data_IF_165489343742
#
_entry.id   IF_165489343742
#
_cell.length_a   1.000
_cell.length_b   1.000
_cell.length_c   1.000
_cell.angle_alpha   90.00
_cell.angle_beta   90.00
_cell.angle_gamma   90.00
#
_symmetry.space_group_name_H-M   'P 1'
#
loop_
_entity.id
_entity.type
_entity.pdbx_description
1 polymer ?
#
# COMPACT_ATOMS: atom_id res chain seq x y z
N UNK A 1 -26.58 13.51 8.97
CA UNK A 1 -25.23 13.38 9.21
C UNK A 1 -24.37 14.32 10.59
N UNK A 2 -23.95 14.22 12.20
CA UNK A 2 -23.74 14.90 12.92
C UNK A 2 -22.66 15.70 11.81
N UNK A 3 -22.46 16.88 12.21
CA UNK A 3 -21.56 17.82 11.80
C UNK A 3 -20.33 17.72 12.19
N UNK A 4 -19.31 16.71 12.61
CA UNK A 4 -18.19 16.71 12.69
C UNK A 4 -17.03 18.13 13.12
N UNK A 5 -17.49 18.66 14.10
CA UNK A 5 -16.24 19.90 14.48
C UNK A 5 -15.04 19.71 14.33
N UNK A 6 -14.43 18.84 14.27
CA UNK A 6 -13.29 18.62 13.48
C UNK A 6 -13.16 17.10 12.53
N UNK A 7 -12.29 17.52 11.45
CA UNK A 7 -11.90 16.49 10.10
C UNK A 7 -11.44 15.10 11.21
N UNK A 8 -11.83 14.21 11.07
CA UNK A 8 -11.67 12.80 11.94
C UNK A 8 -10.27 12.17 10.95
N UNK A 9 -9.28 11.91 11.73
CA UNK A 9 -7.92 11.40 11.20
C UNK A 9 -8.33 10.33 10.44
N UNK A 10 -7.14 9.74 9.77
CA UNK A 10 -7.01 8.90 8.87
C UNK A 10 -7.63 7.69 9.42
N UNK A 11 -6.84 7.06 10.68
CA UNK A 11 -7.60 6.05 11.72
C UNK A 11 -8.43 5.65 11.92
N UNK A 12 -8.99 7.67 12.35
CA UNK A 12 -10.50 7.33 12.93
C UNK A 12 -11.46 6.94 11.81
N UNK A 13 -11.07 7.33 10.80
CA UNK A 13 -12.32 7.23 9.23
C UNK A 13 -12.54 5.73 9.41
N UNK A 14 -11.26 4.78 8.96
CA UNK A 14 -11.31 3.47 9.16
C UNK A 14 -11.58 2.61 10.25
N UNK A 15 -11.54 3.17 11.47
CA UNK A 15 -12.48 2.59 12.28
C UNK A 15 -14.21 3.03 12.36
N UNK A 16 -14.06 4.19 11.88
CA UNK A 16 -15.28 4.14 11.41
C UNK A 16 -16.47 3.64 10.42
N UNK A 17 -15.56 3.32 9.62
CA UNK A 17 -15.74 1.69 8.30
C UNK A 17 -16.38 0.34 9.09
N UNK A 18 -14.43 0.19 10.28
CA UNK A 18 -15.51 -0.81 11.06
C UNK A 18 -16.19 -0.67 12.03
N UNK A 19 -16.57 0.08 12.74
CA UNK A 19 -17.41 0.02 13.86
C UNK A 19 -19.25 -0.09 12.53
N UNK A 20 -18.98 0.37 12.00
CA UNK A 20 -20.35 0.51 11.27
C UNK A 20 -20.47 -0.96 10.71
N UNK A 21 -19.38 -1.91 10.00
CA UNK A 21 -19.64 -3.42 9.39
C UNK A 21 -19.95 -3.98 10.95
N UNK A 22 -19.69 -3.62 12.47
CA UNK A 22 -19.54 -4.35 13.49
C UNK A 22 -20.82 -4.42 13.69
N UNK A 23 -22.06 -3.16 13.68
CA UNK A 23 -23.14 -3.17 13.97
C UNK A 23 -23.80 -4.36 12.93
N UNK A 24 -23.62 -4.92 12.15
CA UNK A 24 -24.41 -5.46 10.88
C UNK A 24 -24.05 -7.23 10.88
N UNK A 25 -23.02 -7.26 12.02
CA UNK A 25 -22.41 -8.77 12.02
C UNK A 25 -22.76 -9.50 13.50
N UNK A 26 -23.14 -10.68 13.83
CA UNK A 26 -23.00 -11.24 14.67
C UNK A 26 -21.67 -11.83 14.96
N UNK A 27 -20.58 -11.09 16.21
CA UNK A 27 -18.92 -11.36 16.60
C UNK A 27 -18.69 -11.24 17.86
N UNK A 28 -18.00 -11.92 18.34
CA UNK A 28 -17.81 -11.41 20.02
C UNK A 28 -17.09 -9.91 20.34
N UNK A 29 -17.28 -9.08 20.94
CA UNK A 29 -16.67 -7.83 21.26
C UNK A 29 -15.74 -7.75 21.28
N UNK A 30 -14.98 -9.20 21.85
CA UNK A 30 -13.39 -9.00 22.38
C UNK A 30 -12.71 -9.37 21.22
N UNK A 31 -13.49 -9.86 19.81
CA UNK A 31 -12.85 -10.28 18.56
C UNK A 31 -12.66 -8.97 18.13
N UNK A 32 -13.69 -7.88 18.07
CA UNK A 32 -14.19 -7.12 17.42
C UNK A 32 -13.19 -5.63 17.88
N UNK A 33 -12.65 -6.01 19.60
CA UNK A 33 -11.23 -5.04 19.68
C UNK A 33 -10.09 -5.37 18.98
N UNK A 34 -9.95 -6.56 18.67
CA UNK A 34 -8.23 -6.96 18.26
C UNK A 34 -8.50 -6.46 16.59
N UNK A 35 -9.95 -6.54 16.40
CA UNK A 35 -10.05 -6.26 14.96
C UNK A 35 -9.93 -4.68 14.26
N UNK A 36 -9.54 -3.44 16.07
CA UNK A 36 -9.63 -2.54 15.20
C UNK A 36 -8.42 -2.28 15.89
N UNK A 37 -7.61 -2.48 16.53
CA UNK A 37 -6.32 -2.48 17.04
C UNK A 37 -5.01 -3.03 16.37
N UNK A 38 -3.79 -2.29 15.97
CA UNK A 38 -3.00 -2.60 15.16
C UNK A 38 -2.11 -3.50 16.26
N UNK A 39 -1.67 -4.94 15.77
CA UNK A 39 -1.10 -5.28 16.50
C UNK A 39 0.47 -4.57 17.01
N UNK A 40 1.09 -4.32 16.32
CA UNK A 40 2.74 -3.66 16.48
C UNK A 40 3.01 -2.26 15.67
N UNK A 41 3.47 -1.42 16.03
CA UNK A 41 3.89 -0.56 15.07
C UNK A 41 5.47 -0.31 15.58
N UNK A 42 6.28 -0.71 14.33
CA UNK A 42 7.93 -0.27 14.22
C UNK A 42 8.00 1.17 14.34
N UNK A 43 8.56 2.41 15.08
CA UNK A 43 9.03 3.22 15.01
C UNK A 43 10.63 3.40 14.64
N UNK A 44 11.43 3.55 13.93
CA UNK A 44 12.77 3.79 13.70
C UNK A 44 13.34 4.85 13.25
N UNK A 45 14.45 5.63 13.96
CA UNK A 45 15.11 6.35 13.47
C UNK A 45 16.59 5.99 13.45
N UNK A 46 17.28 6.77 12.18
CA UNK A 46 18.66 6.29 11.36
C UNK A 46 19.32 7.80 11.28
N UNK A 47 20.63 7.55 11.53
CA UNK A 47 21.54 8.27 10.51
C UNK A 47 21.98 7.73 9.37
N UNK A 48 21.84 8.63 8.60
CA UNK A 48 23.12 8.46 7.09
C UNK A 48 23.90 10.30 7.13
N UNK A 49 25.10 9.66 6.62
CA UNK A 49 25.72 10.98 6.04
C UNK A 49 25.77 11.25 4.83
N UNK A 50 25.49 11.99 3.93
CA UNK A 50 24.70 12.68 2.94
C UNK A 50 25.75 13.88 2.51
N UNK A 51 26.65 13.46 1.47
CA UNK A 51 27.60 14.83 0.98
C UNK A 51 28.60 15.90 2.26
N UNK A 52 28.69 15.25 3.40
CA UNK A 52 29.65 15.41 4.61
C UNK A 52 28.30 15.68 5.55
N UNK A 53 27.22 15.60 5.47
CA UNK A 53 26.13 16.24 6.45
C UNK A 53 25.77 14.44 7.28
N UNK A 54 25.24 14.78 8.37
CA UNK A 54 24.64 13.36 8.85
C UNK A 54 23.16 14.16 9.16
N UNK A 55 22.15 13.04 8.57
CA UNK A 55 20.78 13.75 8.59
C UNK A 55 19.94 12.46 9.32
N UNK A 56 18.83 12.28 10.45
CA UNK A 56 18.34 11.78 11.06
C UNK A 56 17.21 11.56 10.30
N UNK A 57 17.27 9.86 9.64
CA UNK A 57 15.40 9.50 9.10
C UNK A 57 14.39 8.91 9.64
N UNK A 58 13.11 8.73 9.56
CA UNK A 58 12.31 8.75 10.89
C UNK A 58 11.47 7.72 9.79
N UNK A 59 11.48 6.64 10.09
CA UNK A 59 10.26 5.40 9.34
C UNK A 59 9.51 4.56 10.21
N UNK A 60 8.21 3.97 10.03
CA UNK A 60 7.36 3.43 10.26
C UNK A 60 7.10 2.06 10.03
N UNK A 61 6.80 1.22 10.34
CA UNK A 61 5.93 -0.31 10.00
C UNK A 61 5.20 -0.62 11.17
N UNK A 62 4.03 -0.79 10.35
CA UNK A 62 2.84 -0.93 11.38
C UNK A 62 2.29 -2.30 10.91
N UNK A 63 2.59 -3.54 11.49
CA UNK A 63 1.59 -4.50 11.37
C UNK A 63 -0.49 -4.64 11.99
N UNK A 64 -1.20 -4.87 11.42
CA UNK A 64 -2.57 -4.81 11.80
C UNK A 64 -2.49 -5.97 12.46
N UNK A 65 -2.77 -7.18 11.61
CA UNK A 65 -3.27 -8.44 11.74
C UNK A 65 -1.78 -9.62 11.44
N UNK A 66 -1.51 -10.52 12.08
CA UNK A 66 -0.70 -11.52 11.91
C UNK A 66 -1.32 -12.80 12.03
N UNK A 67 -3.18 -12.78 11.72
CA UNK A 67 -3.82 -14.13 12.01
C UNK A 67 -3.30 -14.81 10.49
N UNK A 68 -2.81 -14.23 9.64
CA UNK A 68 -2.33 -15.20 8.49
C UNK A 68 -0.47 -14.80 8.31
N UNK A 69 0.31 -15.31 7.99
CA UNK A 69 1.74 -14.88 7.63
C UNK A 69 1.95 -15.31 6.32
N UNK A 70 3.00 -14.46 5.44
CA UNK A 70 3.65 -13.57 6.29
C UNK A 70 2.94 -12.18 5.77
N UNK A 71 2.91 -10.83 6.42
CA UNK A 71 1.80 -10.25 6.44
C UNK A 71 2.54 -9.18 5.23
N UNK A 72 1.49 -8.30 4.77
CA UNK A 72 1.84 -7.66 4.02
C UNK A 72 1.64 -6.57 3.20
N UNK A 73 2.19 -5.37 3.01
CA UNK A 73 2.24 -3.82 2.64
C UNK A 73 3.16 -3.51 2.47
N UNK A 74 2.55 -2.05 1.65
CA UNK A 74 3.43 -1.07 0.50
C UNK A 74 4.78 -0.28 1.88
N UNK A 75 5.42 0.01 1.15
CA UNK A 75 6.51 1.03 1.81
C UNK A 75 6.27 2.55 1.28
N UNK A 76 5.72 3.66 1.57
CA UNK A 76 5.44 5.22 1.30
C UNK A 76 6.88 6.23 1.57
N UNK A 77 7.25 6.62 0.91
CA UNK A 77 8.26 7.52 1.06
C UNK A 77 7.38 8.82 0.46
N UNK A 78 7.12 9.99 1.73
CA UNK A 78 6.82 11.10 1.48
C UNK A 78 6.64 11.77 2.17
N UNK A 79 6.56 13.34 2.51
CA UNK A 79 6.89 14.11 3.14
C UNK A 79 5.85 14.57 4.17
N UNK A 80 4.96 13.98 4.40
CA UNK A 80 3.68 13.87 5.27
C UNK A 80 3.64 12.32 5.60
N UNK A 81 4.28 11.29 6.04
CA UNK A 81 3.74 9.90 6.66
C UNK A 81 4.27 10.26 8.03
N UNK A 82 3.31 9.76 8.64
CA UNK A 82 3.59 9.46 10.37
C UNK A 82 2.82 8.11 10.80
N UNK A 83 2.29 8.18 12.29
CA UNK A 83 2.23 6.81 13.26
C UNK A 83 0.80 6.80 12.64
N UNK A 84 -0.57 7.34 12.39
CA UNK A 84 -1.65 6.91 12.64
C UNK A 84 -2.25 6.80 11.25
N UNK A 85 -1.62 7.63 10.48
CA UNK A 85 -1.77 7.00 8.35
C UNK A 85 -1.14 5.68 8.78
N UNK A 86 0.24 4.88 8.74
CA UNK A 86 0.81 3.96 9.08
C UNK A 86 -0.23 2.64 9.06
N UNK A 87 -0.81 2.91 10.64
CA UNK A 87 -1.60 1.91 11.30
C UNK A 87 -3.01 1.78 10.50
N UNK A 88 -4.17 3.10 9.89
CA UNK A 88 -4.35 3.31 9.29
C UNK A 88 -4.38 2.21 7.77
N UNK A 89 -3.28 2.63 7.14
CA UNK A 89 -3.04 1.75 5.75
C UNK A 89 -2.86 0.43 6.29
N UNK A 90 -2.26 0.05 7.06
CA UNK A 90 -1.98 -1.28 7.99
C UNK A 90 -3.03 -1.95 7.89
N UNK A 91 -3.88 -1.45 8.76
CA UNK A 91 -5.49 -2.10 8.99
C UNK A 91 -6.49 -2.37 7.07
N UNK A 92 -6.65 -1.59 6.72
CA UNK A 92 -6.92 -1.19 5.63
C UNK A 92 -6.50 -2.99 4.59
N UNK A 93 -4.84 -2.94 4.75
CA UNK A 93 -4.20 -4.20 4.24
C UNK A 93 -4.56 -5.44 4.67
N UNK A 94 -5.36 -5.26 5.89
CA UNK A 94 -5.64 -6.38 6.42
C UNK A 94 -7.10 -7.00 5.86
N UNK A 95 -7.92 -6.20 6.04
CA UNK A 95 -9.55 -6.29 5.25
C UNK A 95 -9.40 -6.42 3.71
N UNK A 96 -8.40 -5.52 2.62
CA UNK A 96 -8.23 -5.36 1.90
C UNK A 96 -7.69 -7.01 0.82
N UNK A 97 -7.27 -7.67 1.98
CA UNK A 97 -6.28 -9.51 1.84
C UNK A 97 -7.29 -10.10 2.28
N UNK A 98 -8.47 -9.79 3.17
CA UNK A 98 -9.38 -10.84 3.32
C UNK A 98 -10.78 -10.98 2.44
N UNK A 99 -10.85 -9.80 1.75
CA UNK A 99 -12.26 -8.94 0.98
C UNK A 99 -11.56 -9.95 -0.63
N UNK A 100 -10.72 -10.43 -1.20
CA UNK A 100 -10.16 -10.85 -2.09
C UNK A 100 -9.15 -12.49 -1.91
N UNK A 101 -9.45 -12.63 -1.04
CA UNK A 101 -8.83 -14.37 -0.72
C UNK A 101 -7.37 -14.49 -0.74
N UNK A 102 -7.10 -13.40 -0.74
CA UNK A 102 -5.43 -13.29 -0.38
C UNK A 102 -5.02 -13.80 0.87
N UNK A 103 -3.78 -14.83 1.28
CA UNK A 103 -3.64 -15.52 2.49
C UNK A 103 -2.21 -14.44 3.40
N UNK A 104 -2.28 -13.34 3.59
CA UNK A 104 -1.91 -12.47 4.20
C UNK A 104 -2.53 -11.46 5.17
N UNK A 105 -1.92 -11.69 6.50
CA UNK A 105 -1.92 -10.67 7.18
C UNK A 105 -2.08 -8.79 6.81
N UNK A 106 -2.28 -7.61 6.96
CA UNK A 106 -2.06 -6.31 6.50
C UNK A 106 -0.76 -6.02 7.54
N UNK A 107 0.31 -5.17 6.62
CA UNK A 107 0.89 -4.21 7.23
C UNK A 107 0.98 -2.92 6.46
N UNK A 108 1.80 -1.96 6.71
CA UNK A 108 1.85 -0.90 6.17
C UNK A 108 3.51 -0.72 6.40
N UNK A 109 4.13 0.31 6.11
CA UNK A 109 5.22 0.90 6.65
C UNK A 109 5.35 2.33 5.26
N UNK A 110 6.24 3.40 6.25
CA UNK A 110 6.29 4.64 5.49
C UNK A 110 7.91 5.09 6.02
N UNK A 111 8.25 6.05 4.97
CA UNK A 111 9.50 6.76 5.37
C UNK A 111 9.31 8.48 5.37
N UNK A 112 9.09 8.89 6.17
CA UNK A 112 9.51 10.23 6.08
C UNK A 112 10.58 11.42 5.44
N UNK A 113 10.24 11.76 4.02
CA UNK A 113 11.20 11.68 2.99
C UNK A 113 10.68 12.17 2.04
N UNK A 114 11.22 13.35 1.16
CA UNK A 114 10.78 13.60 0.11
C UNK A 114 11.48 13.37 -1.03
N UNK A 115 11.46 11.72 -1.65
CA UNK A 115 12.36 11.06 -2.34
C UNK A 115 12.73 11.94 -3.77
N UNK A 116 12.51 13.29 -4.08
CA UNK A 116 12.95 14.63 -5.16
C UNK A 116 14.09 15.24 -4.78
N UNK A 117 14.44 15.28 -3.42
CA UNK A 117 15.39 16.07 -3.18
C UNK A 117 17.15 15.31 -2.76
N UNK A 118 16.50 14.14 -2.88
CA UNK A 118 17.74 13.40 -2.78
C UNK A 118 18.39 12.57 -4.64
N UNK A 119 19.70 12.83 -4.65
CA UNK A 119 20.26 11.66 -5.70
C UNK A 119 19.96 9.94 -5.58
N UNK A 120 20.42 9.20 -6.51
CA UNK A 120 20.04 8.06 -6.01
C UNK A 120 21.08 7.24 -5.79
N UNK A 121 21.97 7.61 -5.34
CA UNK A 121 23.03 7.14 -4.70
C UNK A 121 22.22 7.20 -3.12
N UNK A 122 22.38 8.70 -2.96
CA UNK A 122 21.63 8.67 -1.14
C UNK A 122 20.24 8.08 -1.13
N UNK A 123 19.24 7.90 -2.35
CA UNK A 123 18.34 7.34 -1.82
C UNK A 123 18.42 6.07 -1.49
N UNK A 124 19.62 5.07 -2.57
CA UNK A 124 19.50 3.71 -2.23
C UNK A 124 20.71 3.45 -0.34
N UNK A 125 21.02 3.99 -0.32
CA UNK A 125 21.81 4.62 1.14
C UNK A 125 20.82 4.74 1.97
N UNK A 126 19.71 5.51 1.72
CA UNK A 126 18.53 5.22 3.14
C UNK A 126 18.20 4.65 2.60
N UNK A 127 17.69 3.69 1.55
CA UNK A 127 16.40 2.56 1.14
C UNK A 127 16.96 1.37 1.94
N UNK A 128 18.44 0.98 1.93
CA UNK A 128 19.22 0.22 2.05
C UNK A 128 19.01 0.09 3.52
N UNK A 129 19.50 0.79 4.38
CA UNK A 129 19.55 1.68 5.60
C UNK A 129 18.38 1.16 6.77
N UNK A 130 17.47 1.83 5.69
CA UNK A 130 15.82 1.79 6.49
C UNK A 130 15.85 0.28 6.25
N UNK A 131 15.62 -0.38 5.34
CA UNK A 131 15.49 -2.17 5.35
C UNK A 131 16.11 -2.64 6.08
N UNK A 132 17.55 -2.35 6.66
CA UNK A 132 18.23 -2.85 7.53
C UNK A 132 17.65 -2.81 8.36
N UNK A 133 17.04 -1.84 9.38
CA UNK A 133 16.51 -1.38 10.73
C UNK A 133 15.22 -2.50 10.47
N UNK A 134 14.76 -2.66 9.20
CA UNK A 134 13.34 -3.56 9.61
C UNK A 134 13.65 -5.07 9.86
N UNK A 135 14.65 -5.44 8.99
CA UNK A 135 15.33 -6.52 8.91
C UNK A 135 15.38 -7.14 10.41
N UNK A 136 15.94 -6.44 11.16
CA UNK A 136 16.59 -6.39 12.27
C UNK A 136 16.14 -6.65 13.12
N UNK A 137 14.60 -6.32 13.31
CA UNK A 137 14.02 -6.19 14.15
C UNK A 137 11.89 -6.84 14.00
N UNK A 138 12.80 -8.21 12.53
CA UNK A 138 11.75 -9.14 12.43
C UNK A 138 10.77 -8.53 11.49
N UNK A 139 10.88 -7.06 10.97
CA UNK A 139 9.98 -6.56 10.35
C UNK A 139 9.97 -6.22 9.03
N UNK A 140 10.60 -6.95 7.81
CA UNK A 140 10.49 -7.72 6.94
C UNK A 140 11.67 -9.11 6.34
N UNK A 141 11.07 -10.03 5.85
CA UNK A 141 11.41 -11.65 5.91
C UNK A 141 10.21 -12.02 4.98
N UNK A 142 10.93 -13.03 4.06
CA UNK A 142 9.52 -13.99 3.27
C UNK A 142 8.78 -14.25 4.41
N UNK A 143 9.13 -15.01 5.33
CA UNK A 143 8.41 -15.82 6.00
C UNK A 143 7.56 -15.08 7.55
N UNK A 144 7.62 -13.98 7.39
CA UNK A 144 7.01 -12.93 8.54
C UNK A 144 6.16 -11.42 8.12
N UNK A 145 6.54 -10.90 7.20
CA UNK A 145 6.56 -9.15 6.86
C UNK A 145 7.14 -9.08 5.52
N UNK A 146 6.28 -9.11 4.32
CA UNK A 146 6.92 -8.96 2.70
C UNK A 146 6.61 -7.79 2.16
N UNK A 147 7.18 -6.34 2.24
CA UNK A 147 7.22 -4.99 1.41
C UNK A 147 6.62 -5.19 0.40
N UNK A 148 5.69 -4.37 -0.07
CA UNK A 148 5.64 -3.92 -2.04
C UNK A 148 6.16 -2.38 -1.98
N UNK A 149 5.87 -2.02 -3.58
CA UNK A 149 5.65 -0.21 -3.61
C UNK A 149 4.52 -0.12 -3.11
N UNK A 150 4.54 1.54 -2.69
CA UNK A 150 3.76 2.86 -2.64
C UNK A 150 4.02 4.24 -2.94
N UNK A 151 3.20 4.63 -3.03
CA UNK A 151 3.39 6.21 -2.96
C UNK A 151 4.85 5.98 -2.79
N UNK A 152 5.59 6.93 -3.78
CA UNK A 152 7.35 7.30 -3.70
C UNK A 152 8.26 6.00 -3.95
N UNK A 153 8.14 4.71 -3.79
CA UNK A 153 8.81 3.95 -4.16
C UNK A 153 8.23 3.23 -5.33
N UNK A 154 9.04 2.35 -5.87
CA UNK A 154 8.85 1.90 -7.40
C UNK A 154 9.88 0.29 -7.29
N UNK A 155 10.00 -0.30 -8.33
CA UNK A 155 10.96 -1.22 -8.65
C UNK A 155 12.23 -1.67 -8.28
N UNK A 156 13.14 -0.10 -8.41
CA UNK A 156 14.12 0.57 -7.94
C UNK A 156 14.65 0.22 -6.25
N UNK A 157 13.10 0.84 -5.72
CA UNK A 157 13.64 0.46 -4.06
C UNK A 157 13.12 -0.41 -3.36
N UNK A 158 12.47 -1.87 -4.19
CA UNK A 158 12.49 -3.23 -4.04
C UNK A 158 13.24 -3.78 -4.17
N UNK A 159 14.68 -3.44 -5.22
CA UNK A 159 16.02 -4.33 -5.63
C UNK A 159 16.73 -3.83 -4.53
N UNK A 160 17.26 -2.56 -4.46
CA UNK A 160 17.54 -2.11 -2.73
C UNK A 160 17.10 -2.92 -1.93
N UNK A 161 15.99 -2.97 -1.49
CA UNK A 161 15.71 -3.99 0.04
C UNK A 161 15.77 -5.30 -0.81
N UNK A 162 15.81 -5.84 -1.32
CA UNK A 162 16.16 -7.35 -1.67
C UNK A 162 18.01 -7.71 -1.70
N UNK A 163 18.66 -6.40 -1.89
CA UNK A 163 19.63 -6.44 -1.89
C UNK A 163 20.30 -6.81 -0.64
N UNK A 164 19.47 -5.41 -0.19
CA UNK A 164 20.09 -5.29 1.60
C UNK A 164 19.33 -6.67 2.56
N UNK A 165 18.41 -7.36 2.12
CA UNK A 165 18.23 -8.64 2.98
C UNK A 165 19.34 -9.80 2.59
N UNK A 166 19.62 -9.70 1.17
CA UNK A 166 20.54 -11.15 0.62
C UNK A 166 21.80 -10.92 1.51
N UNK A 167 22.34 -9.40 1.71
CA UNK A 167 23.26 -9.45 2.54
C UNK A 167 23.64 -9.52 3.74
N UNK A 168 22.29 -9.53 4.46
CA UNK A 168 22.03 -9.61 5.97
C UNK A 168 21.83 -11.09 6.12
N UNK A 169 21.18 -11.83 5.27
CA UNK A 169 20.38 -13.20 5.44
C UNK A 169 21.26 -14.00 4.14
N UNK A 170 22.53 -14.01 3.73
CA UNK A 170 22.76 -14.94 2.82
C UNK A 170 22.44 -16.19 2.84
N UNK A 171 21.99 -17.14 3.46
CA UNK A 171 21.70 -18.05 3.51
C UNK A 171 20.31 -18.60 3.47
N UNK A 172 19.46 -17.72 3.72
CA UNK A 172 18.20 -17.72 3.45
C UNK A 172 17.52 -18.16 2.24
N UNK A 173 17.14 -19.28 1.73
CA UNK A 173 16.78 -20.03 0.37
C UNK A 173 16.14 -18.96 0.19
N UNK A 174 14.77 -18.48 0.39
CA UNK A 174 13.73 -17.69 0.30
C UNK A 174 13.88 -16.19 0.17
N UNK A 175 15.02 -15.66 0.15
CA UNK A 175 15.36 -14.63 0.23
C UNK A 175 14.66 -13.42 -0.81
N UNK A 176 14.80 -14.20 -2.21
CA UNK A 176 14.07 -13.46 -3.27
C UNK A 176 12.44 -13.14 -2.97
N UNK A 177 11.65 -13.95 -2.15
CA UNK A 177 10.36 -13.35 -1.65
C UNK A 177 10.44 -12.26 0.13
N UNK A 178 11.55 -11.95 -0.07
CA UNK A 178 11.44 -11.05 1.21
C UNK A 178 10.56 -9.51 0.77
N UNK A 179 10.50 -9.25 -0.27
CA UNK A 179 9.99 -8.05 -0.97
C UNK A 179 8.96 -8.70 -2.45
N UNK A 180 8.19 -7.68 -2.51
CA UNK A 180 7.32 -8.13 -4.15
C UNK A 180 7.32 -6.67 -4.78
N UNK A 181 7.00 -6.34 -6.03
CA UNK A 181 6.86 -5.60 -6.86
C UNK A 181 8.30 -5.25 -7.83
N UNK A 182 8.85 -6.29 -7.60
CA UNK A 182 10.48 -6.37 -8.13
C UNK A 182 10.40 -5.66 -9.55
N UNK A 183 11.52 -5.55 -10.08
CA UNK A 183 11.53 -5.69 -11.62
C UNK A 183 11.83 -7.13 -12.07
N UNK A 184 11.73 -7.78 -12.92
CA UNK A 184 11.12 -9.12 -13.57
C UNK A 184 12.72 -10.09 -13.89
N UNK A 185 13.33 -9.20 -14.02
CA UNK A 185 14.81 -10.08 -14.10
C UNK A 185 15.33 -9.91 -12.52
N UNK A 186 14.68 -9.33 -11.50
CA UNK A 186 15.15 -9.84 -10.29
C UNK A 186 14.07 -10.38 -9.14
N UNK A 187 13.50 -11.40 -10.04
CA UNK A 187 12.14 -12.73 -9.42
C UNK A 187 10.76 -11.57 -9.40
N UNK A 188 10.80 -10.33 -10.16
CA UNK A 188 9.44 -9.87 -10.31
C UNK A 188 8.30 -10.73 -10.50
N UNK A 189 6.97 -10.28 -10.91
CA UNK A 189 6.19 -11.24 -11.82
C UNK A 189 5.66 -9.98 -13.21
N UNK A 190 5.64 -10.54 -14.15
CA UNK A 190 5.29 -10.06 -15.62
C UNK A 190 3.80 -9.38 -15.12
N UNK A 191 3.13 -8.30 -15.16
CA UNK A 191 1.74 -7.42 -14.86
C UNK A 191 2.01 -7.18 -13.67
N UNK A 192 2.80 -7.03 -12.79
CA UNK A 192 2.84 -6.58 -11.67
C UNK A 192 2.71 -4.87 -11.44
N UNK A 193 3.44 -4.30 -12.35
CA UNK A 193 3.11 -3.20 -12.46
C UNK A 193 1.63 -2.64 -12.89
N UNK A 194 0.71 -3.18 -13.40
CA UNK A 194 -0.05 -2.82 -14.47
C UNK A 194 -1.66 -3.45 -13.49
N UNK A 195 -1.31 -4.49 -12.85
CA UNK A 195 -2.30 -4.76 -11.94
C UNK A 195 -2.95 -4.49 -11.34
N UNK A 196 -2.40 -3.43 -10.34
CA UNK A 196 -3.44 -2.69 -9.81
C UNK A 196 -4.52 -2.04 -10.69
N UNK A 197 -4.50 -1.34 -11.61
CA UNK A 197 -4.89 -0.69 -12.23
C UNK A 197 -5.76 -1.14 -12.99
N UNK A 198 -5.47 -2.77 -13.53
CA UNK A 198 -6.05 -3.91 -14.43
C UNK A 198 -7.21 -4.24 -13.18
N UNK A 199 -7.07 -4.05 -11.93
CA UNK A 199 -8.03 -4.47 -11.03
C UNK A 199 -8.90 -3.84 -11.06
N UNK A 200 -8.80 -2.83 -11.07
CA UNK A 200 -9.88 -1.78 -10.88
C UNK A 200 -10.85 -2.04 -11.88
N UNK A 201 -10.75 -1.81 -13.28
CA UNK A 201 -11.06 -2.05 -14.40
C UNK A 201 -11.82 -3.52 -14.18
N UNK A 202 -11.41 -4.39 -13.88
CA UNK A 202 -12.35 -5.52 -13.66
C UNK A 202 -13.32 -5.25 -12.65
N UNK A 203 -12.89 -4.82 -11.47
CA UNK A 203 -14.26 -4.53 -10.53
C UNK A 203 -15.22 -3.97 -11.36
N UNK A 204 -15.09 -3.18 -11.98
CA UNK A 204 -15.81 -2.13 -12.45
C UNK A 204 -16.82 -2.89 -13.81
N UNK A 205 -15.92 -4.16 -14.27
CA UNK A 205 -16.71 -4.95 -15.22
C UNK A 205 -17.66 -5.32 -14.49
N UNK A 206 -17.13 -6.15 -13.05
CA UNK A 206 -18.01 -6.79 -12.30
C UNK A 206 -19.11 -6.10 -12.10
N UNK A 207 -19.31 -4.64 -11.58
CA UNK A 207 -20.26 -4.02 -11.09
C UNK A 207 -21.54 -3.92 -12.46
N UNK A 208 -21.07 -4.06 -13.25
CA UNK A 208 -21.37 -3.51 -14.49
C UNK A 208 -22.18 -5.26 -14.99
N UNK A 209 -22.01 -6.47 -14.46
CA UNK A 209 -22.76 -7.63 -14.88
C UNK A 209 -23.97 -7.34 -13.52
N UNK A 210 -24.18 -6.65 -12.98
CA UNK A 210 -25.29 -6.69 -11.86
C UNK A 210 -26.06 -5.54 -12.33
N UNK A 211 -27.49 -5.70 -13.82
CA UNK A 211 -28.32 -4.83 -13.47
C UNK A 211 -28.74 -3.86 -12.70
N UNK A 212 -29.44 -4.42 -11.76
CA UNK A 212 -29.88 -4.02 -10.51
C UNK A 212 -28.74 -2.95 -10.02
N UNK A 213 -28.15 -3.31 -9.47
CA UNK A 213 -26.93 -2.39 -9.04
C UNK A 213 -26.62 -1.17 -10.01
N UNK A 214 -26.27 -1.53 -11.61
CA UNK A 214 -26.35 -0.59 -12.60
C UNK A 214 -27.49 0.65 -12.06
N UNK A 215 -28.64 0.18 -12.53
CA UNK A 215 -29.73 0.45 -12.20
C UNK A 215 -29.96 1.80 -10.53
N UNK A 216 -29.68 1.38 -9.56
CA UNK A 216 -29.48 1.78 -8.63
C UNK A 216 -28.47 2.99 -8.29
N UNK A 217 -27.57 2.65 -9.18
CA UNK A 217 -26.28 3.50 -9.03
C UNK A 217 -26.85 4.72 -10.06
N UNK A 218 -27.66 4.65 -11.10
CA UNK A 218 -28.15 5.88 -11.83
C UNK A 218 -27.18 5.77 -13.43
N UNK A 219 -26.22 5.26 -13.58
CA UNK A 219 -25.40 5.29 -13.98
C UNK A 219 -25.79 4.93 -15.69
N UNK A 220 -25.30 4.90 -16.67
CA UNK A 220 -25.08 4.61 -18.11
C UNK A 220 -24.93 3.27 -17.96
N UNK A 221 -26.00 2.05 -18.76
CA UNK A 221 -25.83 0.19 -18.79
C UNK A 221 -24.77 -0.06 -18.86
N UNK A 222 -23.85 0.43 -19.85
CA UNK A 222 -22.28 -0.12 -19.98
C UNK A 222 -21.30 0.49 -19.50
N UNK A 223 -20.04 -0.08 -19.04
CA UNK A 223 -18.94 0.63 -18.96
C UNK A 223 -18.22 1.57 -19.99
N UNK A 224 -18.18 1.16 -21.64
CA UNK A 224 -18.19 1.94 -22.36
C UNK A 224 -18.74 2.96 -22.62
N UNK A 225 -19.76 3.29 -22.12
CA UNK A 225 -20.51 4.50 -22.11
C UNK A 225 -20.29 5.49 -21.38
N UNK A 226 -19.59 5.13 -20.17
CA UNK A 226 -18.59 6.09 -19.00
C UNK A 226 -18.32 6.57 -19.45
N UNK A 227 -18.33 7.76 -18.96
CA UNK A 227 -17.24 9.39 -18.86
C UNK A 227 -16.65 9.16 -17.28
N UNK A 228 -15.05 8.78 -17.32
CA UNK A 228 -14.17 8.71 -16.43
C UNK A 228 -13.75 9.85 -16.35
N UNK A 229 -13.37 10.07 -15.64
CA UNK A 229 -12.13 11.43 -14.69
C UNK A 229 -11.61 10.81 -14.06
N UNK A 230 -10.16 10.08 -13.89
CA UNK A 230 -9.27 10.02 -12.86
C UNK A 230 -8.29 11.17 -12.49
N UNK A 231 -8.27 11.14 -11.15
CA UNK A 231 -7.52 11.85 -10.26
C UNK A 231 -6.33 10.85 -9.62
N UNK A 232 -4.88 12.16 -10.05
CA UNK A 232 -3.78 11.31 -9.71
C UNK A 232 -3.33 10.02 -11.22
N UNK A 233 -1.91 10.12 -12.29
CA UNK A 233 -2.00 10.05 -12.86
C UNK A 233 -0.36 8.90 -12.78
N UNK A 234 -0.05 8.72 -11.51
CA UNK A 234 0.75 7.82 -11.23
C UNK A 234 0.63 6.66 -11.60
N UNK A 235 1.13 5.83 -10.88
CA UNK A 235 1.10 4.08 -11.44
C UNK A 235 -0.12 3.22 -11.50
N UNK A 236 -0.66 3.56 -10.43
CA UNK A 236 -2.48 3.38 -10.14
C UNK A 236 -3.30 3.75 -11.35
N UNK A 237 -3.18 4.85 -11.36
CA UNK A 237 -4.16 6.11 -12.55
C UNK A 237 -3.97 5.83 -14.22
N UNK A 238 -2.29 5.84 -14.64
CA UNK A 238 -2.47 5.09 -15.64
C UNK A 238 -2.50 3.86 -16.19
N UNK A 239 -2.57 3.21 -15.28
CA UNK A 239 -3.13 1.78 -15.46
C UNK A 239 -4.39 1.47 -16.05
N UNK A 240 -5.10 2.32 -14.63
CA UNK A 240 -6.41 2.19 -14.76
C UNK A 240 -6.86 2.82 -15.98
N UNK A 241 -6.73 3.98 -16.10
CA UNK A 241 -6.67 5.09 -17.57
C UNK A 241 -7.08 3.87 -18.80
N UNK A 242 -5.80 3.31 -18.64
CA UNK A 242 -5.32 2.38 -20.06
C UNK A 242 -6.19 0.96 -20.15
N UNK A 243 -6.31 0.38 -18.81
CA UNK A 243 -7.38 -0.09 -18.99
C UNK A 243 -8.29 -0.34 -19.50
N UNK A 244 -9.22 0.72 -18.70
CA UNK A 244 -10.50 1.66 -18.82
C UNK A 244 -10.60 1.62 -20.36
N UNK A 245 -10.14 2.74 -21.14
CA UNK A 245 -9.95 3.42 -22.14
C UNK A 245 -9.83 1.50 -22.99
N UNK A 246 -9.23 0.64 -23.11
CA UNK A 246 -8.97 -0.48 -23.30
C UNK A 246 -10.38 -1.20 -23.87
N UNK A 247 -11.10 -1.16 -22.63
CA UNK A 247 -12.29 -1.57 -23.05
C UNK A 247 -13.97 -0.76 -23.02
N UNK A 248 -13.58 0.62 -23.86
CA UNK A 248 -14.40 1.31 -24.80
C UNK A 248 -14.98 2.77 -23.59
N UNK A 249 -14.22 2.61 -22.23
CA UNK A 249 -14.73 3.89 -21.57
C UNK A 249 -13.91 4.87 -22.23
N UNK A 250 -14.81 6.21 -21.40
CA UNK A 250 -14.53 7.02 -22.35
C UNK A 250 -13.52 8.10 -21.38
N UNK A 251 -12.35 8.72 -21.28
CA UNK A 251 -11.40 9.27 -20.68
C UNK A 251 -11.66 10.83 -20.55
N UNK A 252 -12.72 11.45 -20.04
CA UNK A 252 -12.62 12.86 -19.95
C UNK A 252 -11.41 13.65 -19.55
N UNK A 253 -10.81 13.31 -18.65
CA UNK A 253 -10.02 14.36 -17.51
C UNK A 253 -9.21 13.60 -16.81
N UNK A 254 -8.34 14.00 -16.20
CA UNK A 254 -7.01 13.70 -15.30
C UNK A 254 -6.73 15.20 -14.55
N UNK A 255 -7.00 14.58 -13.58
CA UNK A 255 -6.22 16.02 -12.65
C UNK A 255 -4.77 15.49 -11.82
N UNK A 256 -4.03 15.83 -12.18
CA UNK A 256 -2.73 15.98 -10.87
C UNK A 256 -2.73 16.86 -9.82
N UNK A 257 -1.29 16.74 -9.18
CA UNK A 257 -1.19 17.75 -7.98
C UNK A 257 -1.09 19.67 -8.48
N UNK A 258 -0.70 19.69 -10.20
CA UNK A 258 -0.52 20.68 -10.23
C UNK A 258 -1.76 21.62 -11.49
N UNK A 259 -2.95 20.81 -11.55
CA UNK A 259 -3.80 21.01 -12.26
C UNK A 259 -4.11 19.12 -12.98
#
# INVERSE_FOLDING_TARGET
>A
MPKLDKKPSFLENVNMMVNDTLNHIDIDPNIAKILKTCRSVLQVKFPIKIKGEIKIFHGWRAVHSNHRLPVKGGLRFANNVNQEEVEALASLMTFKCAVVDVPFGGAKGGLLIDPQKYDEESLEKITKKFARELIRRGYLSPARDVPAPDVGTSQREMGWILDAYKSLRPDDINHMACVTGKSVDHGGIKGRLEATGRGVCEALKEFFRHPEEVQRAGVNKELSDQNIIIQGFGNVGLNSAKALFQNGAKIIGIAEKDG
#
